data_IF_170723192438
#
_entry.id   IF_170723192438
#
_cell.length_a   1.000
_cell.length_b   1.000
_cell.length_c   1.000
_cell.angle_alpha   90.00
_cell.angle_beta   90.00
_cell.angle_gamma   90.00
#
_symmetry.space_group_name_H-M   'P 1'
#
loop_
_entity.id
_entity.type
_entity.pdbx_description
1 polymer ?
#
# COMPACT_ATOMS: atom_id res chain seq x y z
N UNK A 1 -2.25 0.77 -15.88
CA UNK A 1 -3.26 0.14 -14.61
C UNK A 1 -2.84 -1.25 -14.31
N UNK A 2 -2.62 -1.06 -12.88
CA UNK A 2 -2.45 -2.62 -12.24
C UNK A 2 -3.51 -3.36 -12.25
N UNK A 3 -3.68 -4.67 -12.90
CA UNK A 3 -4.69 -5.65 -12.39
C UNK A 3 -4.60 -5.97 -10.82
N UNK A 4 -5.52 -6.11 -10.43
CA UNK A 4 -5.62 -6.82 -8.59
C UNK A 4 -7.26 -7.86 -8.49
N UNK A 5 -6.56 -9.04 -8.38
CA UNK A 5 -7.61 -9.54 -7.74
C UNK A 5 -8.92 -9.80 -9.45
N UNK A 6 -7.95 -9.84 -10.47
CA UNK A 6 -9.05 -10.31 -12.06
C UNK A 6 -9.61 -9.03 -11.91
N UNK A 7 -9.66 -7.62 -11.40
CA UNK A 7 -10.22 -6.46 -12.14
C UNK A 7 -9.53 -5.21 -11.77
N UNK A 8 -9.36 -4.32 -12.37
CA UNK A 8 -9.04 -2.57 -12.59
C UNK A 8 -8.77 -2.54 -11.09
N UNK A 9 -7.61 -2.16 -10.95
CA UNK A 9 -7.41 -1.22 -9.64
C UNK A 9 -8.15 -0.41 -9.32
N UNK A 10 -9.02 -0.02 -8.37
CA UNK A 10 -9.98 0.88 -7.84
C UNK A 10 -9.59 2.97 -7.63
N UNK A 11 -8.62 3.40 -9.00
CA UNK A 11 -8.73 4.79 -8.88
C UNK A 11 -9.66 5.76 -8.14
N UNK A 12 -10.76 5.24 -8.51
CA UNK A 12 -12.17 6.31 -8.54
C UNK A 12 -13.16 5.87 -7.67
N UNK A 13 -13.86 4.90 -7.25
CA UNK A 13 -13.93 4.29 -6.22
C UNK A 13 -13.72 3.03 -5.70
N UNK A 14 -13.99 3.02 -4.30
CA UNK A 14 -12.73 2.20 -3.31
C UNK A 14 -14.07 1.48 -3.03
N UNK A 15 -14.68 0.31 -3.67
CA UNK A 15 -16.02 -0.72 -3.18
C UNK A 15 -15.28 -2.46 -2.90
N UNK A 16 -14.47 -2.48 -2.29
CA UNK A 16 -13.98 -3.97 -1.82
C UNK A 16 -15.38 -5.10 -1.28
N UNK A 17 -15.32 -6.06 -1.62
CA UNK A 17 -15.68 -7.34 -1.23
C UNK A 17 -15.86 -7.15 -0.17
N UNK A 18 -16.78 -8.23 0.96
CA UNK A 18 -16.10 -8.72 2.30
C UNK A 18 -14.84 -9.82 1.62
N UNK A 19 -14.65 -10.20 1.46
CA UNK A 19 -13.68 -11.74 1.24
C UNK A 19 -12.39 -10.82 0.47
N UNK A 20 -12.13 -9.71 0.37
CA UNK A 20 -11.28 -8.88 -0.17
C UNK A 20 -11.09 -8.26 1.22
N UNK A 21 -11.46 -7.88 2.15
CA UNK A 21 -11.73 -7.08 3.18
C UNK A 21 -10.98 -8.04 4.11
N UNK A 22 -11.15 -9.67 4.18
CA UNK A 22 -10.77 -10.36 5.00
C UNK A 22 -9.20 -10.87 4.32
N UNK A 23 -9.36 -11.04 3.27
CA UNK A 23 -8.02 -11.37 2.47
C UNK A 23 -6.67 -10.02 3.09
N UNK A 24 -7.24 -8.67 3.06
CA UNK A 24 -6.44 -7.50 3.35
C UNK A 24 -6.38 -7.78 4.94
N UNK A 25 -7.06 -8.40 5.90
CA UNK A 25 -6.81 -8.45 7.37
C UNK A 25 -5.46 -9.21 7.88
N UNK A 26 -5.68 -9.99 6.30
CA UNK A 26 -4.46 -11.26 7.38
C UNK A 26 -3.11 -11.27 6.45
N UNK A 27 -2.73 -10.28 5.34
CA UNK A 27 -1.55 -10.41 5.06
C UNK A 27 -0.41 -9.59 5.59
N UNK A 28 -0.58 -8.82 6.84
CA UNK A 28 0.37 -8.08 7.47
C UNK A 28 -0.33 -7.84 9.00
N UNK A 29 0.51 -8.17 10.02
CA UNK A 29 0.22 -8.07 11.46
C UNK A 29 1.10 -7.51 12.09
N UNK A 30 0.44 -6.53 13.11
CA UNK A 30 1.46 -6.22 14.19
C UNK A 30 2.69 -7.16 14.57
N UNK A 31 3.46 -6.68 14.44
CA UNK A 31 5.29 -7.08 14.94
C UNK A 31 5.85 -7.79 13.65
N UNK A 32 5.27 -7.90 12.66
CA UNK A 32 5.42 -8.76 11.56
C UNK A 32 6.72 -7.33 10.93
N UNK A 33 7.74 -7.80 9.92
CA UNK A 33 8.39 -7.04 9.45
C UNK A 33 7.67 -6.64 8.34
N UNK A 34 7.53 -4.96 7.91
CA UNK A 34 7.16 -4.00 6.83
C UNK A 34 7.66 -4.84 5.95
N UNK A 35 6.82 -5.00 4.64
CA UNK A 35 7.27 -5.03 3.10
C UNK A 35 7.89 -3.89 2.60
N UNK A 36 9.13 -4.35 2.13
CA UNK A 36 9.75 -3.24 1.44
C UNK A 36 8.90 -2.62 0.49
N UNK A 37 9.02 -1.44 0.07
CA UNK A 37 7.89 -1.36 -1.15
C UNK A 37 8.78 0.40 -2.06
N UNK A 38 9.04 0.25 -2.84
CA UNK A 38 9.39 1.60 -3.87
C UNK A 38 8.44 2.40 -4.05
N UNK A 39 7.92 3.79 -4.12
CA UNK A 39 6.96 5.07 -4.73
C UNK A 39 8.17 6.09 -4.76
N UNK A 40 7.22 6.74 -5.98
CA UNK A 40 8.01 8.15 -6.72
C UNK A 40 7.49 9.43 -5.85
N UNK A 41 8.67 10.00 -5.76
CA UNK A 41 8.32 11.45 -5.43
C UNK A 41 7.80 11.90 -5.84
N UNK A 42 7.35 13.11 -5.42
CA UNK A 42 7.14 14.70 -6.13
C UNK A 42 8.12 15.32 -7.11
N UNK A 43 9.52 15.46 -6.89
CA UNK A 43 10.40 16.24 -7.89
C UNK A 43 10.91 15.11 -8.31
N UNK A 44 10.71 13.43 -9.02
CA UNK A 44 10.79 12.43 -9.86
C UNK A 44 11.76 11.98 -9.63
N UNK A 45 12.23 11.68 -7.89
CA UNK A 45 12.83 10.70 -7.21
C UNK A 45 12.34 9.41 -7.12
N UNK A 46 12.57 8.69 -6.49
CA UNK A 46 11.85 7.43 -5.81
C UNK A 46 12.42 6.83 -4.37
N UNK A 47 11.84 6.66 -3.36
CA UNK A 47 12.12 6.27 -2.25
C UNK A 47 11.64 4.87 -1.79
N UNK A 48 12.40 4.32 -1.32
CA UNK A 48 11.99 2.83 -0.53
C UNK A 48 12.00 3.50 1.07
N UNK A 49 11.09 1.85 1.35
CA UNK A 49 10.94 2.00 3.16
C UNK A 49 12.44 1.56 3.38
N UNK A 50 12.86 0.63 2.58
CA UNK A 50 14.25 0.09 3.38
C UNK A 50 15.26 1.44 3.36
N UNK A 51 15.00 2.48 2.61
CA UNK A 51 15.70 3.58 2.83
C UNK A 51 15.83 4.36 4.25
N UNK A 52 14.82 4.27 4.87
CA UNK A 52 14.65 5.22 6.15
C UNK A 52 14.75 3.79 7.40
N UNK A 53 15.43 2.95 6.66
CA UNK A 53 15.93 1.95 8.17
C UNK A 53 16.34 2.64 9.41
N UNK A 54 16.25 2.78 10.58
CA UNK A 54 16.30 3.10 11.96
C UNK A 54 15.68 4.10 12.28
N UNK A 55 14.92 4.70 11.53
CA UNK A 55 14.30 5.81 12.24
C UNK A 55 12.09 4.63 12.38
N UNK A 56 12.08 5.14 13.40
CA UNK A 56 10.28 4.83 12.88
C UNK A 56 9.21 5.94 11.80
N UNK A 57 8.95 5.03 11.31
CA UNK A 57 8.31 5.63 9.65
C UNK A 57 6.51 5.02 9.96
N UNK A 58 5.56 6.33 9.83
CA UNK A 58 4.16 5.78 9.51
C UNK A 58 3.77 6.43 7.92
N UNK A 59 2.93 5.08 7.88
CA UNK A 59 2.39 5.46 6.48
C UNK A 59 0.94 5.79 6.19
N UNK A 60 0.44 6.98 5.73
CA UNK A 60 -0.59 7.60 5.19
C UNK A 60 -0.80 6.68 3.82
N UNK A 61 -2.76 6.38 4.16
CA UNK A 61 -2.62 6.03 2.94
C UNK A 61 -4.07 7.01 2.77
N UNK A 62 -3.94 7.90 1.56
CA UNK A 62 -4.72 8.54 1.11
C UNK A 62 -5.42 8.49 0.38
N UNK A 63 -6.92 8.72 -0.34
CA UNK A 63 -7.24 8.61 -2.13
C UNK A 63 -7.65 9.73 -1.99
N UNK A 64 -7.93 10.55 -3.43
CA UNK A 64 -8.33 11.72 -3.88
C UNK A 64 -9.97 11.52 -4.22
N UNK A 65 -10.99 11.57 -3.21
CA UNK A 65 -11.97 11.35 -4.00
C UNK A 65 -12.66 13.05 -4.15
#
# INVERSE_FOLDING_TARGET
MGEWLGREYNYSDWRPSQDEFQLLKEIHHAGDVAPDFTLPLLDGGELSLSDLKGKPVVIEFGSIT
#
